data_IF_146344490079
#
_entry.id   IF_146344490079
#
_cell.length_a   1.000
_cell.length_b   1.000
_cell.length_c   1.000
_cell.angle_alpha   90.00
_cell.angle_beta   90.00
_cell.angle_gamma   90.00
#
_symmetry.space_group_name_H-M   'P 1'
#
loop_
_entity.id
_entity.type
_entity.pdbx_description
1 polymer ?
#
# COMPACT_ATOMS: atom_id res chain seq x y z
N UNK A 1 -25.99 56.21 -67.21
CA UNK A 1 -26.39 54.59 -66.55
C UNK A 1 -26.33 53.62 -67.46
N UNK A 2 -25.35 52.35 -67.27
CA UNK A 2 -25.67 50.86 -67.64
C UNK A 2 -24.21 50.52 -68.70
N UNK A 3 -23.86 49.29 -67.59
CA UNK A 3 -22.80 48.49 -68.18
C UNK A 3 -23.69 47.55 -68.58
N UNK A 4 -22.67 46.99 -70.02
CA UNK A 4 -22.66 45.75 -70.33
C UNK A 4 -21.10 45.58 -70.89
N UNK A 5 -20.58 44.48 -70.80
CA UNK A 5 -19.51 43.41 -71.62
C UNK A 5 -18.82 42.41 -70.97
N UNK A 6 -18.75 41.18 -70.49
CA UNK A 6 -18.97 40.72 -71.52
C UNK A 6 -17.37 39.97 -71.96
N UNK A 7 -16.40 38.74 -71.50
CA UNK A 7 -16.06 37.72 -72.23
C UNK A 7 -14.92 38.06 -72.77
N UNK A 8 -14.25 37.04 -73.46
CA UNK A 8 -13.58 36.03 -73.19
C UNK A 8 -11.93 35.86 -73.08
N UNK A 9 -10.66 34.74 -72.53
CA UNK A 9 -10.56 33.85 -72.67
C UNK A 9 -9.60 33.03 -71.78
N UNK A 10 -9.86 31.85 -71.55
CA UNK A 10 -8.60 30.41 -71.35
C UNK A 10 -9.50 29.35 -70.22
N UNK A 11 -10.38 28.81 -70.85
CA UNK A 11 -10.33 27.13 -69.99
C UNK A 11 -8.91 26.47 -70.37
N UNK A 12 -9.16 25.24 -69.65
CA UNK A 12 -9.29 24.52 -67.89
C UNK A 12 -9.08 23.84 -67.26
N UNK A 13 -8.97 23.53 -66.21
CA UNK A 13 -8.61 22.37 -64.71
C UNK A 13 -8.33 21.16 -65.30
N UNK A 14 -7.07 20.69 -64.14
CA UNK A 14 -7.43 19.24 -63.36
C UNK A 14 -5.72 18.34 -63.26
N UNK A 15 -5.96 17.81 -62.12
CA UNK A 15 -5.68 16.60 -61.88
C UNK A 15 -4.07 16.12 -62.11
N UNK A 16 -3.17 16.23 -60.99
CA UNK A 16 -2.27 15.13 -60.05
C UNK A 16 -1.34 14.24 -61.33
N UNK A 17 -0.05 13.96 -61.20
CA UNK A 17 0.54 12.99 -60.87
C UNK A 17 1.85 13.12 -61.30
N UNK A 18 2.85 12.61 -60.69
CA UNK A 18 4.40 12.23 -60.21
C UNK A 18 5.05 13.35 -59.66
N UNK A 19 5.86 13.20 -58.35
CA UNK A 19 7.44 12.83 -58.81
C UNK A 19 7.75 11.96 -57.94
N UNK A 20 7.89 10.56 -57.78
CA UNK A 20 8.57 9.52 -57.13
C UNK A 20 9.79 9.25 -57.92
N UNK A 21 10.80 9.20 -56.96
CA UNK A 21 12.17 8.86 -57.74
C UNK A 21 13.27 9.62 -58.33
N UNK A 22 14.36 9.98 -57.53
CA UNK A 22 15.31 9.10 -57.77
C UNK A 22 16.34 9.26 -56.36
N UNK A 23 16.40 7.79 -56.16
CA UNK A 23 17.14 6.77 -54.98
C UNK A 23 19.17 7.28 -55.91
N UNK A 24 19.80 6.79 -54.58
CA UNK A 24 19.87 6.22 -53.68
C UNK A 24 21.48 6.51 -53.34
N UNK A 25 22.24 6.01 -52.26
CA UNK A 25 22.33 5.69 -50.65
C UNK A 25 23.22 6.10 -49.54
N UNK A 26 23.00 6.21 -48.60
CA UNK A 26 24.51 5.67 -47.83
C UNK A 26 23.85 6.34 -46.33
N UNK A 27 23.82 5.40 -45.15
CA UNK A 27 23.86 5.66 -43.60
C UNK A 27 23.74 6.43 -42.47
N UNK A 28 22.89 5.54 -41.67
CA UNK A 28 22.44 5.89 -40.00
C UNK A 28 23.84 6.92 -39.58
N UNK A 29 23.31 7.74 -38.81
CA UNK A 29 23.33 8.53 -37.49
C UNK A 29 22.01 8.93 -36.88
N UNK A 30 22.49 8.46 -35.58
CA UNK A 30 21.50 9.21 -34.14
C UNK A 30 22.60 10.59 -34.20
N UNK A 31 22.04 11.60 -34.12
CA UNK A 31 22.88 12.37 -33.32
C UNK A 31 21.65 12.98 -32.05
N UNK A 32 22.11 13.10 -30.84
CA UNK A 32 21.55 13.40 -29.55
C UNK A 32 21.42 14.92 -30.26
N UNK A 33 20.26 15.47 -30.04
CA UNK A 33 19.67 16.58 -29.50
C UNK A 33 19.78 17.37 -27.89
N UNK A 34 20.99 17.78 -27.86
CA UNK A 34 20.92 18.81 -26.42
C UNK A 34 19.58 18.90 -25.68
N UNK A 35 19.56 18.64 -24.47
CA UNK A 35 19.03 18.96 -23.39
C UNK A 35 19.63 19.69 -22.76
N UNK A 36 18.98 20.77 -22.72
CA UNK A 36 19.84 22.04 -21.97
C UNK A 36 19.75 21.80 -20.39
N UNK A 37 20.44 21.71 -20.08
CA UNK A 37 20.59 21.03 -18.32
C UNK A 37 20.36 22.76 -17.38
N UNK A 38 19.02 22.90 -17.26
CA UNK A 38 19.01 24.25 -15.87
C UNK A 38 18.81 23.50 -14.86
N UNK A 39 20.02 23.82 -14.40
CA UNK A 39 20.51 23.19 -12.97
C UNK A 39 19.27 24.25 -12.04
N UNK A 40 18.39 23.30 -11.30
CA UNK A 40 17.63 24.62 -10.64
C UNK A 40 18.57 24.28 -8.60
N UNK A 41 18.85 25.07 -8.69
CA UNK A 41 19.96 25.32 -7.12
C UNK A 41 19.17 24.63 -6.33
N UNK A 42 19.16 23.30 -6.18
CA UNK A 42 18.40 22.90 -4.69
C UNK A 42 18.94 23.36 -3.75
N UNK A 43 18.13 24.11 -2.79
CA UNK A 43 18.65 24.42 -1.59
C UNK A 43 18.45 23.33 -0.62
N UNK A 44 19.85 23.04 -0.15
CA UNK A 44 19.88 22.37 0.84
C UNK A 44 19.22 22.40 1.93
N UNK A 45 18.06 21.97 2.59
CA UNK A 45 17.55 22.13 3.83
C UNK A 45 18.04 20.75 4.37
N UNK A 46 19.19 21.30 5.61
CA UNK A 46 19.43 20.12 6.14
C UNK A 46 18.36 19.83 6.79
N UNK A 47 17.97 18.73 6.75
CA UNK A 47 16.87 17.81 7.77
C UNK A 47 17.66 17.94 9.08
N UNK A 48 17.21 18.86 9.51
CA UNK A 48 17.80 18.77 11.45
C UNK A 48 16.79 17.26 11.71
N UNK A 49 17.71 16.18 11.89
CA UNK A 49 17.07 15.22 12.76
C UNK A 49 16.60 15.68 14.27
N UNK A 50 15.48 16.15 14.24
CA UNK A 50 14.98 16.92 15.52
C UNK A 50 14.74 15.59 16.37
N UNK A 51 15.15 15.12 17.56
CA UNK A 51 15.19 14.16 17.96
C UNK A 51 14.24 14.84 19.00
N UNK A 52 12.60 14.34 18.93
CA UNK A 52 11.72 14.86 19.64
C UNK A 52 11.82 14.00 21.00
N UNK A 53 11.93 14.51 22.25
CA UNK A 53 11.45 13.74 23.26
C UNK A 53 10.17 13.99 23.82
N UNK A 54 9.50 13.21 23.91
CA UNK A 54 7.98 13.54 24.82
C UNK A 54 8.14 14.34 26.21
N UNK A 55 7.72 15.15 26.23
CA UNK A 55 7.80 16.25 27.30
C UNK A 55 7.62 15.51 28.86
N UNK A 56 8.25 15.38 29.56
CA UNK A 56 8.95 14.74 31.13
C UNK A 56 7.62 15.77 32.14
N UNK A 57 7.57 16.74 31.57
CA UNK A 57 6.32 17.82 32.97
C UNK A 57 5.23 17.23 33.13
N UNK A 58 4.63 16.87 31.73
CA UNK A 58 3.28 15.94 32.25
C UNK A 58 3.49 14.31 32.76
N UNK A 59 4.55 13.75 32.62
CA UNK A 59 4.84 12.51 33.69
C UNK A 59 4.65 13.17 35.21
N UNK A 60 5.63 14.00 35.24
CA UNK A 60 5.94 14.70 37.02
C UNK A 60 4.67 15.45 37.50
N UNK A 61 3.58 15.82 36.38
CA UNK A 61 2.81 16.53 36.81
C UNK A 61 1.63 15.51 37.34
N UNK A 62 1.46 13.81 36.67
CA UNK A 62 0.71 12.82 37.05
C UNK A 62 1.33 12.39 38.28
N UNK A 63 2.37 12.12 38.39
CA UNK A 63 3.03 11.76 39.87
C UNK A 63 2.53 12.67 40.55
N UNK A 64 2.80 13.91 40.56
CA UNK A 64 2.26 15.05 41.46
C UNK A 64 0.83 15.12 41.56
N UNK A 65 -0.13 14.95 40.99
CA UNK A 65 -1.59 15.19 41.01
C UNK A 65 -1.63 13.75 41.91
N UNK A 66 -1.11 12.51 41.74
CA UNK A 66 -1.72 11.18 42.63
C UNK A 66 -1.13 11.63 44.00
N UNK A 67 -0.33 12.47 44.73
CA UNK A 67 0.37 12.58 46.02
C UNK A 67 -1.10 13.27 46.39
N UNK A 68 -1.99 12.60 47.66
CA UNK A 68 -2.84 13.16 48.18
C UNK A 68 -2.25 14.72 49.13
N UNK A 69 -1.51 15.29 49.22
CA UNK A 69 -0.54 15.72 50.41
C UNK A 69 -0.50 17.58 49.18
N UNK A 70 -0.51 16.90 47.64
CA UNK A 70 -0.40 18.11 46.77
C UNK A 70 -1.26 18.11 46.32
N UNK A 71 -2.32 19.58 45.96
CA UNK A 71 -2.79 20.65 45.01
C UNK A 71 -2.34 20.43 44.26
N UNK A 72 -2.39 20.18 42.86
CA UNK A 72 -2.13 20.52 41.60
C UNK A 72 -3.40 21.00 41.05
N UNK A 73 -2.59 22.12 40.12
CA UNK A 73 -3.91 22.82 39.57
C UNK A 73 -4.17 22.26 37.85
N UNK A 74 -5.45 22.10 37.36
CA UNK A 74 -6.06 20.83 36.61
C UNK A 74 -6.31 21.77 35.39
N UNK A 75 -5.66 23.15 35.54
CA UNK A 75 -5.53 23.95 34.06
C UNK A 75 -4.44 24.17 33.58
N UNK A 76 -3.25 23.61 34.52
CA UNK A 76 -2.10 23.31 34.40
C UNK A 76 -2.07 22.15 33.90
N UNK A 77 -2.24 21.30 34.22
CA UNK A 77 -2.65 19.71 33.65
C UNK A 77 -2.89 19.51 32.30
N UNK A 78 -4.12 19.93 32.18
CA UNK A 78 -4.85 20.33 31.05
C UNK A 78 -4.24 20.88 29.31
N UNK A 79 -3.43 21.72 30.06
CA UNK A 79 -2.20 22.44 29.10
C UNK A 79 -1.20 21.50 28.78
N UNK A 80 -0.35 20.29 29.69
CA UNK A 80 0.40 19.73 29.66
C UNK A 80 0.20 18.46 28.72
N UNK A 81 -0.87 17.88 29.34
CA UNK A 81 -1.46 16.86 28.60
C UNK A 81 -1.82 17.32 26.89
N UNK A 82 -2.11 18.55 26.78
CA UNK A 82 -2.44 19.14 25.28
C UNK A 82 -1.12 19.00 24.25
N UNK A 83 -0.08 19.75 24.69
CA UNK A 83 1.29 19.42 24.08
C UNK A 83 1.73 18.07 24.35
N UNK A 84 1.68 17.49 25.43
CA UNK A 84 1.95 15.79 25.43
C UNK A 84 1.66 15.12 24.24
N UNK A 85 -0.02 15.54 24.27
CA UNK A 85 -0.88 14.85 23.18
C UNK A 85 -0.42 14.77 21.36
N UNK A 86 0.20 16.21 21.21
CA UNK A 86 0.71 16.79 19.86
C UNK A 86 1.92 16.32 19.36
N UNK A 87 2.86 15.94 20.65
CA UNK A 87 4.27 15.27 20.90
C UNK A 87 4.19 13.70 20.40
N UNK A 88 3.26 13.46 21.47
CA UNK A 88 3.25 11.81 21.17
C UNK A 88 2.60 11.39 19.63
N UNK A 89 1.79 12.27 19.63
CA UNK A 89 1.00 11.71 17.91
C UNK A 89 2.07 11.62 16.58
N UNK A 90 3.21 12.92 17.54
CA UNK A 90 4.36 12.89 16.10
C UNK A 90 4.88 11.62 16.35
N UNK A 91 5.70 11.55 17.60
CA UNK A 91 6.27 10.25 18.17
C UNK A 91 6.20 8.65 17.85
N UNK A 92 4.64 8.34 17.11
CA UNK A 92 4.10 7.61 17.09
C UNK A 92 4.50 7.09 15.26
N UNK A 93 4.26 8.34 14.57
CA UNK A 93 4.94 8.35 13.10
C UNK A 93 6.48 8.33 12.67
N UNK A 94 7.22 8.75 13.68
CA UNK A 94 8.88 9.09 13.69
C UNK A 94 9.21 7.91 14.38
N UNK A 95 9.39 7.45 15.58
CA UNK A 95 9.33 6.44 16.48
C UNK A 95 8.76 6.01 16.92
N UNK A 96 8.28 4.90 16.72
CA UNK A 96 7.05 4.19 17.44
C UNK A 96 7.36 3.72 18.78
N UNK A 97 8.82 2.84 18.52
CA UNK A 97 9.08 2.39 19.59
C UNK A 97 9.22 3.74 20.85
N UNK A 98 10.04 4.55 20.88
CA UNK A 98 10.04 5.71 22.09
C UNK A 98 8.46 6.05 22.66
N UNK A 99 7.48 5.94 21.37
CA UNK A 99 6.03 6.68 21.51
C UNK A 99 5.50 5.58 22.91
N UNK A 100 6.10 4.24 22.40
CA UNK A 100 5.49 2.91 23.57
C UNK A 100 6.13 3.08 25.02
N UNK A 101 7.69 3.39 24.36
CA UNK A 101 8.43 3.49 26.16
C UNK A 101 7.95 4.04 27.31
N UNK A 102 7.29 5.65 26.49
CA UNK A 102 6.68 6.92 26.68
C UNK A 102 4.91 6.55 27.00
N UNK A 103 4.96 5.98 26.43
CA UNK A 103 3.43 5.94 27.31
C UNK A 103 2.72 5.89 28.86
N UNK A 104 1.96 6.11 28.77
CA UNK A 104 1.52 6.16 30.19
C UNK A 104 0.78 5.44 30.64
N UNK A 105 1.47 4.45 31.32
CA UNK A 105 0.28 2.96 31.69
C UNK A 105 -0.86 3.00 32.35
N UNK A 106 -1.93 1.90 32.37
CA UNK A 106 -3.09 2.08 32.86
C UNK A 106 -3.37 2.30 34.23
N UNK A 107 -2.23 1.92 35.12
CA UNK A 107 -2.48 2.15 36.72
C UNK A 107 -2.27 3.88 36.98
N UNK A 108 -1.18 4.54 36.43
CA UNK A 108 -0.94 5.51 36.14
C UNK A 108 -2.39 6.97 35.86
N UNK A 109 -3.19 6.03 34.88
CA UNK A 109 -4.66 7.17 34.69
C UNK A 109 -6.03 7.10 35.74
N UNK A 110 -5.55 5.63 36.87
CA UNK A 110 -6.61 6.05 37.87
C UNK A 110 -6.73 7.38 38.60
N UNK A 111 -7.89 8.19 38.41
CA UNK A 111 -7.98 8.75 38.92
C UNK A 111 -8.10 9.74 38.63
N UNK A 112 -7.25 9.96 37.09
CA UNK A 112 -7.12 10.96 36.60
C UNK A 112 -8.41 11.75 35.97
N UNK A 113 -9.20 13.55 35.77
CA UNK A 113 -10.28 13.92 35.21
C UNK A 113 -10.10 13.22 33.99
N UNK A 114 -11.54 13.01 33.75
CA UNK A 114 -12.09 12.47 32.09
C UNK A 114 -11.72 13.36 30.73
N UNK A 115 -11.51 15.07 31.08
CA UNK A 115 -10.89 15.56 30.50
C UNK A 115 -9.50 15.36 30.18
N UNK A 116 -8.57 15.14 30.77
CA UNK A 116 -6.98 14.76 30.85
C UNK A 116 -7.14 13.53 29.83
N UNK A 117 -7.87 12.24 30.90
CA UNK A 117 -7.84 11.02 29.56
C UNK A 117 -8.41 10.92 28.30
N UNK A 118 -9.24 11.95 28.09
CA UNK A 118 -9.39 12.19 26.56
C UNK A 118 -8.48 12.74 25.91
N UNK A 119 -7.26 13.41 26.35
CA UNK A 119 -6.22 13.83 25.84
C UNK A 119 -4.96 12.74 25.63
N UNK A 120 -5.41 11.77 26.21
CA UNK A 120 -4.17 10.50 26.06
C UNK A 120 -4.23 9.54 24.90
N UNK A 121 -3.18 9.11 25.06
CA UNK A 121 -3.27 7.60 23.92
C UNK A 121 -3.95 6.86 24.29
N UNK A 122 -4.81 5.87 23.71
CA UNK A 122 -5.16 4.75 23.62
C UNK A 122 -4.68 3.70 23.80
N UNK A 123 -4.43 2.79 25.01
CA UNK A 123 -3.96 1.90 24.97
C UNK A 123 -4.95 0.86 24.30
N UNK A 124 -4.00 -0.23 23.23
CA UNK A 124 -4.52 -1.31 22.60
C UNK A 124 -3.65 -2.99 23.02
N UNK A 125 -4.97 -3.51 22.95
CA UNK A 125 -4.74 -5.12 23.20
C UNK A 125 -5.65 -5.59 22.76
N UNK A 126 -5.79 -6.37 21.36
CA UNK A 126 -7.02 -6.78 20.95
C UNK A 126 -6.32 -7.64 19.36
N UNK A 127 -6.96 -8.36 18.62
CA UNK A 127 -7.23 -9.01 17.06
C UNK A 127 -7.51 -7.74 16.28
N UNK A 128 -6.25 -7.90 15.29
CA UNK A 128 -6.65 -6.73 14.53
C UNK A 128 -5.77 -7.66 12.84
N UNK A 129 -6.59 -7.23 11.85
CA UNK A 129 -6.08 -7.30 10.87
C UNK A 129 -4.54 -6.29 10.43
N UNK A 130 -3.80 -6.63 10.05
CA UNK A 130 -2.74 -6.11 9.32
C UNK A 130 -2.72 -5.62 7.93
N UNK A 131 -2.50 -4.56 7.55
CA UNK A 131 -2.15 -4.49 6.33
C UNK A 131 -1.11 -3.87 5.51
N UNK A 132 0.00 -4.33 4.86
CA UNK A 132 1.02 -3.57 4.34
C UNK A 132 0.67 -3.20 2.75
N UNK A 133 0.87 -2.00 2.25
CA UNK A 133 0.46 -1.32 1.26
C UNK A 133 1.50 -0.97 0.60
N UNK A 134 1.92 -1.22 -1.26
CA UNK A 134 2.56 -0.45 -1.82
C UNK A 134 1.56 0.22 -2.83
N UNK A 135 2.18 1.57 -3.00
CA UNK A 135 1.58 1.98 -3.86
C UNK A 135 2.60 2.20 -5.24
N UNK A 136 2.01 2.08 -6.33
CA UNK A 136 3.36 2.23 -7.92
C UNK A 136 3.00 3.47 -8.31
N UNK A 137 4.02 4.34 -8.58
CA UNK A 137 4.04 5.14 -9.48
C UNK A 137 4.52 5.11 -10.92
N UNK A 138 3.95 4.62 -11.70
CA UNK A 138 4.60 4.09 -12.95
C UNK A 138 3.72 5.23 -13.99
N UNK A 139 4.39 5.41 -15.34
CA UNK A 139 4.00 5.62 -16.32
C UNK A 139 3.54 6.87 -16.32
N UNK A 140 4.43 7.36 -15.59
CA UNK A 140 3.57 9.47 -15.61
C UNK A 140 3.41 9.76 -14.40
N UNK A 141 3.11 8.99 -13.54
CA UNK A 141 2.58 9.17 -12.21
C UNK A 141 4.21 9.63 -11.22
N UNK A 142 3.85 10.62 -10.10
CA UNK A 142 5.20 10.89 -9.62
C UNK A 142 4.85 11.00 -8.22
N UNK A 143 5.55 9.56 -7.30
CA UNK A 143 5.29 9.33 -6.02
C UNK A 143 5.31 11.05 -5.49
N UNK A 144 4.27 11.47 -4.66
CA UNK A 144 4.16 12.69 -3.69
C UNK A 144 5.73 13.08 -2.87
N UNK A 145 6.14 14.44 -2.26
CA UNK A 145 7.45 14.49 -1.90
C UNK A 145 7.07 14.08 -0.41
N UNK A 146 8.21 13.41 0.40
CA UNK A 146 7.42 12.77 1.73
C UNK A 146 6.75 11.29 1.77
N UNK A 147 5.86 10.95 0.77
CA UNK A 147 5.00 9.92 0.77
C UNK A 147 5.87 8.82 0.62
N UNK A 148 5.70 7.49 1.64
CA UNK A 148 6.43 6.50 2.39
C UNK A 148 6.58 5.70 1.14
N UNK A 149 7.26 4.66 1.42
CA UNK A 149 7.31 3.21 0.18
C UNK A 149 6.50 2.75 0.24
N UNK A 150 5.96 2.16 1.65
CA UNK A 150 5.07 1.28 1.87
C UNK A 150 4.40 1.91 3.11
N UNK A 151 3.09 1.76 3.55
CA UNK A 151 2.17 1.98 4.41
C UNK A 151 1.46 0.69 4.38
N UNK A 152 1.86 0.88 6.45
CA UNK A 152 0.88 -0.12 7.21
C UNK A 152 -0.72 0.52 7.68
N UNK A 153 -1.54 -0.67 7.81
CA UNK A 153 -2.24 0.07 8.30
C UNK A 153 -3.14 -1.51 9.50
N UNK A 154 -3.42 -1.14 10.46
CA UNK A 154 -4.35 -1.86 11.47
C UNK A 154 -5.90 -2.30 11.61
N UNK A 155 -6.66 -2.66 10.82
CA UNK A 155 -8.09 -2.89 11.23
C UNK A 155 -8.43 -3.72 12.55
N UNK A 156 -9.11 -3.10 13.38
CA UNK A 156 -9.92 -3.42 14.43
C UNK A 156 -11.30 -2.69 15.04
N UNK A 157 -12.11 -3.77 15.28
CA UNK A 157 -13.58 -3.57 14.51
C UNK A 157 -13.71 -2.47 13.32
N UNK A 158 -14.28 -1.51 13.10
CA UNK A 158 -14.54 -0.75 12.04
C UNK A 158 -13.49 0.31 11.75
N UNK A 159 -12.76 0.45 12.95
CA UNK A 159 -11.53 1.55 12.55
C UNK A 159 -10.13 1.03 12.26
N UNK A 160 -9.87 2.08 10.73
CA UNK A 160 -8.35 1.33 10.39
C UNK A 160 -7.68 2.66 10.64
N UNK A 161 -6.44 2.43 11.46
CA UNK A 161 -4.95 3.04 11.76
C UNK A 161 -4.13 3.18 10.79
N UNK A 162 -3.41 4.08 10.50
CA UNK A 162 -2.17 4.60 9.91
C UNK A 162 -1.07 3.55 10.85
N UNK A 163 -1.04 2.47 11.03
CA UNK A 163 -0.11 1.39 11.63
C UNK A 163 1.23 2.09 11.94
N UNK A 164 2.40 2.14 12.61
CA UNK A 164 3.92 2.69 12.51
C UNK A 164 4.55 1.56 13.13
N UNK A 165 5.55 0.56 12.32
CA UNK A 165 6.26 -0.57 13.23
C UNK A 165 7.56 -0.06 13.18
N UNK A 166 7.90 -1.29 14.08
CA UNK A 166 9.45 -1.26 14.76
C UNK A 166 10.09 -2.80 14.50
N UNK A 167 11.13 -3.05 14.86
CA UNK A 167 11.66 -4.62 15.39
C UNK A 167 11.33 -5.56 13.98
N UNK A 168 11.11 -6.86 15.12
CA UNK A 168 10.17 -7.76 13.54
C UNK A 168 8.88 -7.58 12.65
N UNK A 169 8.14 -6.32 13.44
CA UNK A 169 7.46 -6.07 12.50
C UNK A 169 7.62 -4.71 11.53
N UNK A 170 8.80 -4.44 11.38
CA UNK A 170 9.25 -3.66 10.70
C UNK A 170 9.11 -4.07 8.78
N UNK A 171 8.96 -5.21 8.73
CA UNK A 171 8.67 -5.99 7.54
C UNK A 171 7.92 -6.72 7.76
N UNK A 172 6.93 -7.07 8.08
CA UNK A 172 5.77 -7.82 8.62
C UNK A 172 4.82 -7.58 7.55
N UNK A 173 4.65 -9.31 6.61
CA UNK A 173 3.78 -8.62 5.69
C UNK A 173 2.05 -8.69 5.80
N UNK A 174 1.08 -8.12 5.20
CA UNK A 174 -0.15 -8.24 5.32
C UNK A 174 -0.55 -9.60 6.12
N UNK A 175 -1.49 -9.98 7.17
CA UNK A 175 -1.62 -10.54 8.10
C UNK A 175 -3.38 -10.16 8.05
N UNK A 176 -4.39 -11.24 7.65
CA UNK A 176 -5.84 -11.52 8.29
C UNK A 176 -5.88 -10.99 9.96
N UNK A 177 -5.17 -11.67 10.72
CA UNK A 177 -5.48 -12.14 11.93
C UNK A 177 -4.13 -12.02 12.56
N UNK A 178 -3.93 -10.97 13.32
CA UNK A 178 -2.27 -10.74 14.63
C UNK A 178 -3.25 -10.40 16.12
N UNK A 179 -2.48 -10.55 16.92
CA UNK A 179 -1.69 -10.08 18.02
C UNK A 179 -1.68 -8.57 17.82
N UNK A 180 -2.22 -7.46 18.43
CA UNK A 180 -2.29 -6.08 18.35
C UNK A 180 -1.92 -5.72 19.44
N UNK A 181 -0.49 -5.23 20.07
CA UNK A 181 -0.36 -4.81 21.28
C UNK A 181 -0.30 -3.14 20.66
N UNK A 182 -0.21 -2.30 21.76
CA UNK A 182 0.34 -0.74 20.86
C UNK A 182 -0.48 0.43 22.15
N UNK A 183 -0.45 1.51 21.10
CA UNK A 183 -0.87 2.96 21.32
C UNK A 183 -1.82 3.66 20.45
N UNK A 184 -2.59 4.31 20.84
CA UNK A 184 -3.36 4.93 19.68
C UNK A 184 -3.89 6.26 19.68
N UNK A 185 -3.66 7.31 19.19
CA UNK A 185 -3.98 8.93 19.21
C UNK A 185 -4.54 8.99 17.49
N UNK A 186 -5.67 9.30 17.72
CA UNK A 186 -6.98 9.31 16.91
C UNK A 186 -6.91 8.29 15.15
N UNK A 187 -6.08 8.48 14.79
CA UNK A 187 -6.01 7.97 13.42
C UNK A 187 -4.38 7.04 13.10
N UNK A 188 -3.64 7.71 14.15
CA UNK A 188 -2.39 6.74 14.02
C UNK A 188 -2.27 5.78 15.40
N UNK A 189 -1.06 5.23 14.99
CA UNK A 189 -1.29 3.73 16.09
C UNK A 189 -0.11 3.36 16.21
N UNK A 190 1.03 3.37 17.06
CA UNK A 190 1.89 2.85 17.18
C UNK A 190 1.80 1.39 17.55
N UNK A 191 2.72 0.41 17.00
CA UNK A 191 2.48 -1.18 17.22
C UNK A 191 3.37 -1.58 17.47
N UNK A 192 3.50 -2.54 18.86
CA UNK A 192 4.17 -3.77 19.32
C UNK A 192 5.30 -4.79 18.10
N UNK A 193 6.35 -4.40 18.55
CA UNK A 193 7.06 -5.55 17.27
C UNK A 193 6.38 -6.96 17.99
N UNK A 194 6.14 -7.49 19.39
CA UNK A 194 6.02 -8.53 19.96
C UNK A 194 4.79 -9.22 19.76
N UNK A 195 3.87 -10.30 19.62
CA UNK A 195 2.99 -10.48 20.00
C UNK A 195 1.89 -11.02 21.03
N UNK A 196 2.63 -11.17 21.70
CA UNK A 196 2.43 -11.79 23.16
C UNK A 196 2.97 -10.14 24.41
N UNK A 197 2.13 -10.08 25.16
CA UNK A 197 2.45 -9.20 25.93
C UNK A 197 2.93 -9.59 27.40
N UNK A 198 4.55 -9.86 27.88
CA UNK A 198 4.07 -10.82 29.07
C UNK A 198 4.67 -10.26 30.93
N UNK A 199 3.41 -10.87 31.56
CA UNK A 199 3.61 -10.16 33.16
C UNK A 199 4.16 -11.14 34.14
N UNK A 200 5.02 -11.86 34.29
CA UNK A 200 5.37 -13.01 35.05
C UNK A 200 5.51 -14.23 34.16
N UNK A 201 4.14 -14.91 34.42
CA UNK A 201 3.71 -16.24 33.72
C UNK A 201 2.31 -16.32 32.80
N UNK A 202 2.00 -14.55 32.98
CA UNK A 202 0.49 -14.29 33.00
C UNK A 202 1.45 -13.80 31.19
N UNK A 203 0.72 -14.14 29.86
CA UNK A 203 0.69 -13.77 28.54
C UNK A 203 -0.50 -13.18 27.99
N UNK A 204 -0.53 -11.78 27.41
CA UNK A 204 -1.47 -11.60 26.64
C UNK A 204 -1.89 -11.35 25.08
N UNK A 205 -2.19 -11.91 24.46
CA UNK A 205 -2.43 -11.94 23.24
C UNK A 205 -3.71 -12.17 22.54
N UNK A 206 -4.10 -11.41 21.46
CA UNK A 206 -5.76 -11.38 20.65
C UNK A 206 -6.93 -10.96 21.90
N UNK A 207 -6.40 -9.77 22.96
CA UNK A 207 -7.22 -9.67 23.72
C UNK A 207 -7.59 -10.83 24.69
N UNK A 208 -6.67 -11.27 25.11
CA UNK A 208 -7.12 -12.62 26.09
C UNK A 208 -5.36 -12.59 26.69
N UNK A 209 -5.74 -13.00 28.15
CA UNK A 209 -4.83 -13.19 29.09
C UNK A 209 -4.97 -14.45 29.69
N UNK A 210 -3.21 -15.10 29.58
CA UNK A 210 -3.43 -16.57 29.76
C UNK A 210 -2.24 -16.47 30.58
N UNK A 211 -2.71 -17.30 32.22
CA UNK A 211 -1.74 -17.90 32.56
C UNK A 211 -1.08 -19.33 32.35
N UNK A 212 0.32 -19.61 32.86
CA UNK A 212 1.20 -20.54 32.17
C UNK A 212 1.67 -21.05 33.91
N UNK A 213 1.61 -22.12 33.28
CA UNK A 213 2.27 -23.24 34.66
C UNK A 213 3.69 -23.18 34.62
N UNK A 214 4.81 -22.57 33.85
CA UNK A 214 6.42 -22.78 33.57
C UNK A 214 6.52 -21.14 32.56
N UNK A 215 7.40 -21.33 32.57
CA UNK A 215 8.27 -20.21 31.88
C UNK A 215 8.39 -21.31 30.57
N UNK A 216 8.70 -22.30 30.49
CA UNK A 216 8.76 -23.18 29.17
C UNK A 216 7.81 -23.10 28.30
N UNK A 217 6.44 -23.32 29.07
CA UNK A 217 5.50 -23.44 27.83
C UNK A 217 4.80 -21.79 27.66
N UNK A 218 5.68 -20.92 28.34
CA UNK A 218 5.12 -19.44 27.74
C UNK A 218 6.26 -19.49 26.46
N UNK A 219 7.41 -19.45 26.66
CA UNK A 219 8.39 -19.52 25.66
C UNK A 219 7.85 -20.02 24.70
N UNK A 220 7.40 -21.33 24.77
CA UNK A 220 7.08 -22.37 23.50
C UNK A 220 6.04 -21.68 22.23
N UNK A 221 5.33 -20.83 23.66
CA UNK A 221 3.30 -20.00 23.12
C UNK A 221 4.01 -19.03 22.28
N UNK A 222 4.69 -18.33 23.05
CA UNK A 222 5.62 -16.87 22.63
C UNK A 222 6.15 -17.52 20.86
N UNK A 223 7.09 -18.54 21.22
CA UNK A 223 7.40 -18.87 19.41
C UNK A 223 6.94 -19.09 18.64
N UNK A 224 5.62 -20.01 19.01
CA UNK A 224 4.77 -20.74 17.90
C UNK A 224 3.86 -19.03 17.84
N UNK A 225 3.60 -18.18 18.12
CA UNK A 225 2.86 -17.17 17.41
C UNK A 225 3.53 -16.39 17.08
N UNK A 226 4.87 -16.44 17.50
CA UNK A 226 5.78 -15.44 16.46
C UNK A 226 6.21 -15.85 14.73
N UNK A 227 6.40 -17.69 14.83
CA UNK A 227 6.57 -18.89 13.70
C UNK A 227 5.32 -18.42 13.18
N UNK A 228 3.82 -18.51 13.43
CA UNK A 228 2.87 -18.61 13.04
C UNK A 228 2.10 -16.93 12.37
N UNK A 229 3.08 -15.71 12.93
CA UNK A 229 2.51 -14.64 11.93
C UNK A 229 4.36 -14.20 10.91
N UNK A 230 5.19 -14.83 11.22
CA UNK A 230 6.18 -14.86 10.01
C UNK A 230 5.90 -15.81 8.68
N UNK A 231 4.76 -17.05 8.72
CA UNK A 231 4.57 -17.39 7.86
C UNK A 231 3.98 -16.59 6.62
N UNK A 232 4.30 -16.95 5.53
CA UNK A 232 4.13 -15.70 4.42
C UNK A 232 2.67 -16.07 4.10
N UNK A 233 1.72 -14.97 3.56
CA UNK A 233 0.69 -14.86 3.01
C UNK A 233 -0.29 -14.13 4.18
N UNK A 234 -1.42 -14.04 4.26
CA UNK A 234 -2.09 -12.88 5.09
C UNK A 234 -2.74 -14.28 6.33
N UNK A 235 -3.43 -15.19 5.69
CA UNK A 235 -4.50 -16.21 6.70
C UNK A 235 -2.97 -17.11 7.12
N UNK A 236 -2.87 -16.96 8.89
CA UNK A 236 -2.68 -18.72 9.41
C UNK A 236 -3.64 -19.63 9.08
N UNK A 237 -3.07 -20.33 7.93
CA UNK A 237 -3.85 -21.36 7.39
C UNK A 237 -2.90 -22.31 8.68
N UNK A 238 -4.07 -22.79 9.69
CA UNK A 238 -3.58 -24.22 10.51
C UNK A 238 -4.42 -24.94 9.78
N UNK A 239 -3.96 -25.57 9.13
CA UNK A 239 -5.05 -26.66 8.22
C UNK A 239 -4.43 -27.78 7.33
N UNK A 240 -4.63 -28.76 7.89
CA UNK A 240 -3.61 -30.04 6.76
C UNK A 240 -3.43 -29.89 5.25
N UNK A 241 -2.11 -29.22 4.50
CA UNK A 241 -2.10 -29.18 3.16
C UNK A 241 -0.44 -29.31 2.92
N UNK A 242 -0.66 -30.37 2.39
CA UNK A 242 0.22 -31.01 0.97
C UNK A 242 2.12 -30.79 1.30
N UNK A 243 2.69 -31.87 1.80
CA UNK A 243 3.94 -31.66 2.04
C UNK A 243 5.32 -31.25 0.73
N UNK A 244 4.74 -30.64 0.10
CA UNK A 244 5.23 -30.67 -1.48
C UNK A 244 6.07 -29.40 -1.45
N UNK A 245 4.63 -28.19 -1.26
CA UNK A 245 5.24 -26.70 -1.47
C UNK A 245 6.21 -25.75 -0.55
N UNK A 246 6.83 -25.57 -0.63
CA UNK A 246 7.84 -24.24 0.29
C UNK A 246 7.23 -23.52 1.30
N UNK A 247 5.94 -22.68 0.24
CA UNK A 247 5.19 -22.06 0.61
C UNK A 247 3.72 -22.30 -0.01
N UNK A 248 2.32 -22.77 0.70
CA UNK A 248 1.50 -22.58 0.33
C UNK A 248 0.84 -21.20 -0.42
N UNK A 249 1.27 -19.90 0.35
CA UNK A 249 1.02 -18.91 -0.28
C UNK A 249 1.57 -19.00 -1.87
N UNK A 250 2.34 -19.13 -2.16
CA UNK A 250 3.58 -18.32 -3.68
C UNK A 250 3.64 -19.56 -4.40
N UNK A 251 2.91 -20.77 -3.86
CA UNK A 251 3.22 -22.25 -5.17
C UNK A 251 1.40 -22.38 -5.38
N UNK A 252 1.61 -23.46 -6.18
CA UNK A 252 0.63 -24.09 -6.64
C UNK A 252 -0.30 -23.51 -6.89
N UNK A 253 -1.77 -23.96 -7.55
CA UNK A 253 -2.70 -23.62 -8.86
C UNK A 253 -3.34 -22.36 -7.56
N UNK A 254 -3.38 -21.09 -8.43
CA UNK A 254 -4.15 -20.00 -7.69
C UNK A 254 -5.04 -19.44 -8.59
N UNK A 255 -6.17 -18.85 -8.05
CA UNK A 255 -7.52 -17.95 -8.97
C UNK A 255 -7.45 -16.64 -8.29
N UNK A 256 -7.20 -15.69 -9.46
CA UNK A 256 -7.69 -14.10 -9.53
C UNK A 256 -9.12 -14.22 -9.71
N UNK A 257 -9.67 -13.28 -8.91
CA UNK A 257 -10.96 -12.52 -8.99
C UNK A 257 -10.56 -11.21 -9.41
N UNK A 258 -10.92 -10.96 -10.58
CA UNK A 258 -10.83 -10.27 -11.59
C UNK A 258 -12.00 -8.73 -12.18
N UNK A 259 -12.30 -8.42 -10.88
CA UNK A 259 -13.41 -7.00 -11.24
C UNK A 259 -13.07 -6.12 -11.77
N UNK A 260 -13.87 -5.60 -13.15
CA UNK A 260 -14.27 -4.79 -13.82
C UNK A 260 -14.97 -3.51 -13.49
N UNK A 261 -14.80 -2.13 -12.56
CA UNK A 261 -15.63 -1.84 -12.15
C UNK A 261 -16.15 -0.66 -12.88
N UNK A 262 -17.15 -0.04 -13.23
CA UNK A 262 -17.56 1.16 -13.28
C UNK A 262 -18.57 2.04 -12.29
N UNK A 263 -18.40 3.50 -12.41
CA UNK A 263 -19.34 4.28 -11.67
C UNK A 263 -20.57 4.64 -11.96
N UNK A 264 -21.37 5.24 -11.19
CA UNK A 264 -22.90 5.37 -11.53
C UNK A 264 -23.24 6.22 -12.60
N UNK A 265 -22.11 7.47 -12.58
CA UNK A 265 -22.29 8.64 -13.87
C UNK A 265 -21.60 8.04 -15.04
N UNK A 266 -21.25 6.90 -15.36
CA UNK A 266 -20.96 6.36 -16.27
C UNK A 266 -21.74 5.50 -17.28
N UNK A 267 -21.47 5.74 -18.44
CA UNK A 267 -22.50 5.08 -19.58
C UNK A 267 -22.37 3.32 -19.28
N UNK A 268 -23.44 2.93 -19.14
CA UNK A 268 -24.02 1.37 -18.96
C UNK A 268 -23.28 0.24 -20.00
N UNK A 269 -22.17 0.84 -20.97
CA UNK A 269 -22.01 -0.18 -21.83
C UNK A 269 -20.24 0.30 -21.48
N UNK A 270 -19.90 1.51 -20.36
CA UNK A 270 -18.87 1.88 -20.13
C UNK A 270 -18.11 0.29 -19.50
N UNK A 271 -16.66 -0.20 -20.14
CA UNK A 271 -15.81 -1.27 -19.29
C UNK A 271 -14.48 0.15 -19.55
N UNK A 272 -13.85 -0.30 -17.78
CA UNK A 272 -12.66 0.50 -17.72
C UNK A 272 -11.08 -0.54 -18.23
N UNK A 273 -11.92 -1.97 -19.18
CA UNK A 273 -10.92 -2.49 -19.67
C UNK A 273 -11.66 -3.55 -20.39
N UNK A 274 -11.58 -4.15 -21.63
CA UNK A 274 -12.21 -4.78 -21.90
C UNK A 274 -12.13 -5.73 -22.02
N UNK A 275 -13.15 -6.73 -21.90
CA UNK A 275 -12.82 -8.22 -21.61
C UNK A 275 -11.74 -9.23 -22.51
N UNK A 276 -11.33 -9.02 -23.94
CA UNK A 276 -10.51 -9.11 -24.40
C UNK A 276 -9.09 -8.77 -24.22
N UNK A 277 -8.87 -7.38 -23.93
CA UNK A 277 -8.00 -6.97 -23.20
C UNK A 277 -7.47 -7.53 -21.81
N UNK A 278 -8.65 -7.58 -20.83
CA UNK A 278 -8.15 -8.28 -19.53
C UNK A 278 -7.74 -9.50 -19.20
N UNK A 279 -8.46 -10.60 -20.33
CA UNK A 279 -7.79 -11.63 -20.77
C UNK A 279 -6.57 -11.98 -21.28
N UNK A 280 -5.81 -11.23 -22.40
CA UNK A 280 -4.94 -11.46 -22.67
C UNK A 280 -3.91 -10.53 -21.77
N UNK A 281 -3.96 -9.60 -20.90
CA UNK A 281 -3.10 -8.97 -20.00
C UNK A 281 -3.05 -10.23 -18.73
N UNK A 282 -3.86 -10.47 -18.48
CA UNK A 282 -3.37 -11.92 -17.34
C UNK A 282 -3.05 -13.12 -17.80
N UNK A 283 -3.09 -13.35 -19.38
CA UNK A 283 -2.71 -14.76 -19.69
C UNK A 283 -0.94 -14.44 -20.11
N UNK A 284 -0.57 -13.00 -20.15
CA UNK A 284 0.86 -12.48 -19.89
C UNK A 284 1.33 -12.70 -18.75
N UNK A 285 0.15 -12.60 -17.46
CA UNK A 285 0.96 -12.32 -16.16
C UNK A 285 0.56 -13.69 -15.50
N UNK A 286 -0.09 -14.86 -15.95
CA UNK A 286 -0.25 -16.04 -15.80
C UNK A 286 1.33 -16.48 -16.60
N UNK A 287 1.81 -16.42 -17.36
CA UNK A 287 2.65 -17.26 -18.30
C UNK A 287 3.72 -16.69 -17.67
N UNK A 288 4.15 -15.06 -17.50
CA UNK A 288 5.70 -14.55 -16.60
C UNK A 288 6.22 -15.69 -15.47
N UNK A 289 4.57 -15.50 -14.56
CA UNK A 289 4.96 -16.09 -12.95
C UNK A 289 5.16 -17.57 -13.14
N UNK A 290 4.56 -18.22 -13.84
CA UNK A 290 4.60 -19.65 -14.42
C UNK A 290 6.37 -19.53 -15.21
N UNK A 291 6.42 -19.10 -15.76
CA UNK A 291 7.83 -19.01 -16.10
C UNK A 291 9.10 -18.39 -14.88
N UNK A 292 9.34 -17.90 -14.37
CA UNK A 292 10.07 -17.42 -13.27
C UNK A 292 9.65 -18.71 -12.15
N UNK A 293 8.74 -19.05 -11.72
CA UNK A 293 9.27 -19.93 -10.60
C UNK A 293 9.19 -21.20 -11.69
N UNK A 294 9.33 -21.66 -12.24
CA UNK A 294 10.04 -22.77 -13.04
C UNK A 294 9.12 -23.87 -12.83
N UNK A 295 7.41 -23.36 -12.88
CA UNK A 295 5.78 -24.32 -13.17
C UNK A 295 5.80 -24.29 -11.63
N UNK A 296 6.31 -23.74 -10.92
CA UNK A 296 5.66 -23.66 -9.19
C UNK A 296 4.21 -23.27 -9.30
N UNK A 297 4.36 -21.89 -9.73
CA UNK A 297 2.61 -21.41 -9.45
C UNK A 297 2.70 -21.22 -11.09
N UNK A 298 0.74 -21.62 -10.45
CA UNK A 298 -0.15 -22.23 -11.45
C UNK A 298 -1.37 -20.49 -11.56
N UNK A 299 -1.46 -19.82 -12.35
CA UNK A 299 -2.63 -18.39 -12.02
C UNK A 299 -3.88 -18.92 -13.23
N UNK A 300 -4.73 -18.58 -12.64
CA UNK A 300 -5.96 -18.97 -13.18
C UNK A 300 -6.80 -17.39 -13.12
N UNK A 301 -7.09 -17.06 -13.95
CA UNK A 301 -8.10 -15.56 -13.70
C UNK A 301 -9.62 -15.64 -14.11
N UNK A 302 -10.27 -15.14 -13.18
CA UNK A 302 -12.25 -15.37 -13.20
C UNK A 302 -12.22 -13.98 -13.86
N UNK A 303 -13.33 -13.81 -14.78
CA UNK A 303 -13.47 -12.66 -14.86
C UNK A 303 -15.04 -12.20 -15.05
N UNK A 304 -15.33 -11.90 -14.18
CA UNK A 304 -16.78 -11.57 -14.04
C UNK A 304 -17.96 -10.22 -15.24
N UNK A 305 -18.58 -10.14 -15.27
CA UNK A 305 -19.34 -9.52 -15.57
C UNK A 305 -18.95 -7.57 -15.17
N UNK A 306 -19.14 -6.82 -15.62
CA UNK A 306 -19.14 -5.18 -14.92
C UNK A 306 -19.90 -5.04 -14.60
N UNK A 307 -19.19 -4.70 -13.40
CA UNK A 307 -19.22 -4.03 -11.70
C UNK A 307 -19.64 -2.63 -11.75
N UNK A 308 -21.41 -2.15 -11.43
CA UNK A 308 -21.41 -0.87 -11.05
C UNK A 308 -21.70 -0.65 -10.17
N UNK A 309 -21.24 0.64 -9.51
CA UNK A 309 -21.19 0.89 -8.22
C UNK A 309 -22.41 2.24 -8.25
N UNK A 310 -22.35 2.00 -6.67
CA UNK A 310 -24.00 3.08 -6.46
C UNK A 310 -23.80 4.74 -6.02
N UNK A 311 -22.29 4.72 -6.01
CA UNK A 311 -22.30 6.28 -6.56
C UNK A 311 -21.40 6.89 -7.51
N UNK A 312 -21.67 8.01 -8.14
CA UNK A 312 -20.59 8.92 -8.69
C UNK A 312 -19.47 8.61 -8.91
N UNK A 313 -18.58 8.93 -9.47
CA UNK A 313 -17.18 8.64 -9.38
C UNK A 313 -16.79 9.76 -7.79
N UNK A 314 -17.29 11.10 -8.37
CA UNK A 314 -17.24 12.23 -7.59
C UNK A 314 -17.34 11.49 -5.88
N UNK A 315 -18.17 10.81 -5.62
CA UNK A 315 -18.96 10.49 -3.89
C UNK A 315 -17.32 9.16 -3.55
N UNK A 316 -16.33 8.84 -4.47
CA UNK A 316 -15.28 8.24 -3.58
C UNK A 316 -14.11 8.94 -4.01
N UNK A 317 -14.13 10.27 -4.67
CA UNK A 317 -12.71 11.15 -4.65
C UNK A 317 -13.25 11.97 -3.17
N UNK A 318 -11.71 11.48 -2.46
CA UNK A 318 -11.66 11.98 -0.84
C UNK A 318 -12.53 11.35 -0.15
N UNK A 319 -13.12 10.14 0.17
CA UNK A 319 -13.61 9.27 0.67
C UNK A 319 -12.68 7.89 0.74
N UNK A 320 -12.06 7.73 -0.44
CA UNK A 320 -10.77 7.07 -0.49
C UNK A 320 -10.62 5.99 -1.23
N UNK A 321 -9.72 5.21 -1.74
CA UNK A 321 -10.00 3.93 -2.43
C UNK A 321 -10.82 2.90 -1.49
N UNK A 322 -10.63 2.90 -0.23
CA UNK A 322 -10.85 1.23 0.61
C UNK A 322 -12.75 1.39 0.29
N UNK A 323 -13.07 2.59 0.41
CA UNK A 323 -14.81 2.23 0.17
C UNK A 323 -15.23 2.10 -1.24
N UNK A 324 -14.63 2.26 -2.24
CA UNK A 324 -15.10 2.11 -3.33
C UNK A 324 -14.41 0.39 -4.08
N UNK A 325 -13.42 0.28 -3.20
CA UNK A 325 -13.05 -1.38 -3.01
C UNK A 325 -13.91 -2.23 -2.58
N UNK A 326 -14.69 -1.78 -1.43
CA UNK A 326 -15.32 -2.86 -0.26
C UNK A 326 -16.32 -3.06 -1.22
N UNK A 327 -16.91 -1.63 -1.73
CA UNK A 327 -18.62 -1.67 -2.55
C UNK A 327 -18.31 -2.92 -3.30
N UNK A 328 -17.29 -2.46 -4.01
CA UNK A 328 -17.57 -3.16 -5.89
C UNK A 328 -17.31 -5.03 -5.09
N UNK A 329 -16.54 -5.15 -4.15
CA UNK A 329 -16.96 -6.56 -3.98
C UNK A 329 -18.03 -6.89 -3.54
N UNK A 330 -19.44 -6.37 -2.72
CA UNK A 330 -20.16 -6.28 -2.24
C UNK A 330 -21.29 -6.63 -3.30
N UNK A 331 -21.14 -5.33 -4.32
CA UNK A 331 -21.65 -5.13 -5.41
C UNK A 331 -21.22 -6.70 -6.42
N UNK A 332 -20.35 -7.63 -6.55
CA UNK A 332 -19.73 -8.68 -7.07
C UNK A 332 -20.56 -9.79 -6.31
N UNK A 333 -20.36 -9.45 -5.01
CA UNK A 333 -21.00 -11.11 -5.01
C UNK A 333 -22.87 -10.79 -4.89
N UNK A 334 -23.39 -9.95 -4.90
CA UNK A 334 -24.86 -9.58 -5.33
C UNK A 334 -25.05 -10.16 -6.89
N UNK A 335 -24.24 -9.47 -7.30
CA UNK A 335 -24.46 -9.96 -8.69
C UNK A 335 -24.15 -11.17 -9.61
N UNK A 336 -23.22 -12.17 -8.51
CA UNK A 336 -23.08 -13.42 -8.66
C UNK A 336 -24.04 -14.16 -8.59
N UNK A 337 -24.40 -13.93 -7.49
CA UNK A 337 -25.81 -14.77 -6.71
C UNK A 337 -26.90 -14.44 -7.89
N UNK A 338 -26.98 -13.71 -8.01
CA UNK A 338 -28.16 -13.16 -8.93
C UNK A 338 -28.10 -13.84 -10.42
N UNK A 339 -27.00 -14.28 -10.42
CA UNK A 339 -26.31 -15.46 -11.90
C UNK A 339 -26.25 -16.72 -11.47
N UNK A 340 -26.49 -16.70 -10.22
CA UNK A 340 -26.25 -18.26 -9.27
C UNK A 340 -24.59 -18.75 -9.88
N UNK A 341 -23.77 -17.88 -9.82
CA UNK A 341 -22.53 -17.96 -9.93
C UNK A 341 -21.90 -17.35 -8.26
N UNK A 342 -20.64 -17.66 -8.11
CA UNK A 342 -19.69 -17.64 -6.82
C UNK A 342 -18.30 -16.83 -7.26
N UNK A 343 -18.91 -15.49 -6.98
CA UNK A 343 -17.86 -14.69 -6.93
C UNK A 343 -17.62 -13.26 -5.89
N UNK A 344 -17.50 -13.99 -4.94
CA UNK A 344 -17.15 -14.27 -3.52
C UNK A 344 -15.66 -14.10 -3.78
N UNK A 345 -15.01 -12.78 -3.25
CA UNK A 345 -14.12 -12.51 -3.28
C UNK A 345 -12.65 -13.29 -2.40
N UNK A 346 -13.54 -13.97 -1.04
CA UNK A 346 -13.06 -14.64 -0.17
C UNK A 346 -12.71 -16.30 -0.64
N UNK A 347 -13.42 -16.38 -1.66
CA UNK A 347 -13.36 -18.13 -2.44
C UNK A 347 -12.71 -17.97 -3.38
N UNK A 348 -11.32 -17.38 -3.72
CA UNK A 348 -10.33 -16.67 -4.37
C UNK A 348 -8.91 -16.72 -3.72
N UNK A 349 -7.82 -16.65 -4.42
CA UNK A 349 -6.48 -16.83 -3.59
C UNK A 349 -6.38 -15.01 -3.39
N UNK A 350 -6.48 -14.45 -4.73
CA UNK A 350 -6.22 -12.94 -5.01
C UNK A 350 -7.59 -12.24 -5.55
N UNK A 351 -7.59 -11.07 -5.36
CA UNK A 351 -8.78 -10.31 -6.48
C UNK A 351 -8.25 -8.79 -6.45
N UNK A 352 -8.48 -8.77 -8.06
CA UNK A 352 -8.06 -7.07 -8.25
C UNK A 352 -9.31 -6.64 -9.25
N UNK A 353 -9.05 -5.00 -8.75
CA UNK A 353 -10.10 -4.23 -9.00
C UNK A 353 -9.85 -3.52 -9.69
N UNK A 354 -10.32 -3.29 -11.52
CA UNK A 354 -9.92 -2.42 -12.45
C UNK A 354 -11.03 -1.09 -12.36
N UNK A 355 -10.53 -0.10 -12.32
CA UNK A 355 -11.38 1.26 -12.09
C UNK A 355 -11.13 2.50 -13.51
N UNK A 356 -11.73 3.17 -13.40
CA UNK A 356 -10.95 4.31 -14.49
C UNK A 356 -10.15 5.35 -13.25
N UNK A 357 -9.61 6.10 -14.11
CA UNK A 357 -8.57 6.75 -13.21
C UNK A 357 -8.93 7.91 -12.18
N UNK A 358 -7.83 8.47 -11.39
CA UNK A 358 -8.38 9.72 -10.76
C UNK A 358 -9.39 9.09 -8.96
N UNK A 359 -8.84 7.80 -9.00
CA UNK A 359 -9.31 7.57 -7.82
C UNK A 359 -7.91 7.64 -6.29
N UNK A 360 -6.95 7.51 -7.39
CA UNK A 360 -5.79 7.80 -6.61
C UNK A 360 -4.61 8.69 -7.13
N UNK A 361 -3.91 8.37 -6.70
CA UNK A 361 -2.14 9.14 -7.59
C UNK A 361 -1.08 8.34 -8.11
N UNK A 362 -1.45 6.95 -8.27
CA UNK A 362 -1.04 5.69 -8.58
C UNK A 362 -1.39 5.07 -9.93
N UNK A 363 -0.61 3.96 -10.31
CA UNK A 363 -0.73 3.67 -11.78
C UNK A 363 -1.79 2.28 -11.08
N UNK A 364 -0.93 1.28 -10.04
CA UNK A 364 -1.40 0.35 -9.31
C UNK A 364 -0.97 0.50 -7.99
N UNK A 365 -1.97 -0.39 -7.00
CA UNK A 365 -1.60 -0.58 -5.80
C UNK A 365 -1.50 -2.02 -5.24
N UNK A 366 -1.27 -2.39 -3.81
CA UNK A 366 -1.65 -3.83 -3.98
C UNK A 366 -0.90 -3.85 -2.25
N UNK A 367 -1.73 -4.90 -1.62
CA UNK A 367 -0.84 -5.14 -0.69
C UNK A 367 0.07 -6.41 -1.03
N UNK A 368 1.55 -5.97 0.04
CA UNK A 368 2.49 -6.66 0.34
C UNK A 368 2.19 -7.84 1.15
N UNK A 369 1.87 -9.42 0.30
CA UNK A 369 1.73 -10.44 1.25
C UNK A 369 0.53 -10.92 1.13
N UNK A 370 -0.11 -9.93 0.56
CA UNK A 370 -1.74 -9.87 0.63
C UNK A 370 -2.89 -10.13 -0.52
N UNK A 371 -4.42 -9.79 -0.61
CA UNK A 371 -4.76 -10.97 -1.73
C UNK A 371 -5.48 -9.93 -2.25
N UNK A 372 -5.00 -8.34 -1.94
CA UNK A 372 -6.06 -7.42 -2.55
C UNK A 372 -4.95 -6.53 -3.74
N UNK A 373 -5.32 -6.12 -5.19
CA UNK A 373 -4.79 -5.35 -5.79
C UNK A 373 -5.77 -4.53 -6.75
N UNK A 374 -5.27 -2.97 -6.44
CA UNK A 374 -6.41 -2.07 -7.21
C UNK A 374 -5.29 -1.33 -8.42
N UNK A 375 -6.06 -1.11 -9.63
CA UNK A 375 -5.33 -0.77 -11.14
C UNK A 375 -6.08 -0.02 -11.27
N UNK A 376 -5.33 1.85 -12.68
CA UNK A 376 -6.33 2.49 -12.89
C UNK A 376 -6.09 2.08 -14.20
N UNK A 377 -7.40 2.45 -15.02
CA UNK A 377 -7.71 2.56 -16.23
C UNK A 377 -6.54 2.40 -17.12
N UNK A 378 -5.79 1.93 -18.11
CA UNK A 378 -5.09 1.92 -18.91
C UNK A 378 -3.54 1.24 -18.36
N UNK A 379 -3.50 0.91 -17.24
CA UNK A 379 -1.92 0.09 -16.57
C UNK A 379 -2.91 -0.98 -15.94
N UNK A 380 -3.13 -1.83 -16.84
CA UNK A 380 -3.41 -3.27 -16.95
C UNK A 380 -2.58 -4.27 -17.12
N UNK A 381 -1.56 -4.09 -18.18
CA UNK A 381 -0.76 -5.20 -18.61
C UNK A 381 0.29 -5.57 -17.71
N UNK A 382 1.02 -6.75 -18.20
CA UNK A 382 2.09 -7.26 -16.84
C UNK A 382 2.62 -6.51 -16.38
N UNK A 383 3.07 -5.51 -16.97
CA UNK A 383 4.00 -4.72 -16.39
C UNK A 383 3.81 -4.04 -15.06
N UNK A 384 2.39 -3.75 -15.39
CA UNK A 384 1.76 -3.24 -13.89
C UNK A 384 0.94 -4.07 -13.34
N UNK A 385 0.15 -4.72 -13.70
CA UNK A 385 -0.53 -5.99 -13.45
C UNK A 385 0.03 -7.15 -13.15
N UNK A 386 1.26 -7.23 -13.16
CA UNK A 386 2.39 -8.61 -12.75
C UNK A 386 3.24 -7.72 -11.91
N UNK A 387 3.33 -6.59 -11.82
CA UNK A 387 3.93 -6.13 -10.76
C UNK A 387 3.37 -6.17 -9.41
N UNK A 388 2.28 -5.79 -9.38
CA UNK A 388 1.00 -5.55 -8.02
C UNK A 388 1.04 -7.06 -8.24
N UNK A 389 0.98 -8.00 -8.73
CA UNK A 389 0.56 -9.37 -8.56
C UNK A 389 1.55 -9.52 -7.51
N UNK A 390 3.09 -9.93 -8.03
CA UNK A 390 4.56 -9.58 -6.91
C UNK A 390 4.72 -9.06 -6.06
N UNK A 391 3.85 -8.11 -5.34
CA UNK A 391 3.44 -7.43 -4.39
C UNK A 391 2.42 -8.41 -3.45
N UNK A 392 1.18 -8.74 -3.99
CA UNK A 392 0.65 -9.74 -3.36
C UNK A 392 1.50 -11.30 -3.47
N UNK A 393 2.10 -11.16 -3.73
CA UNK A 393 3.22 -12.79 -3.31
C UNK A 393 4.01 -12.00 -2.45
N UNK A 394 4.55 -11.40 -2.00
CA UNK A 394 5.34 -11.01 -1.20
C UNK A 394 6.48 -10.04 -1.64
N UNK A 395 6.85 -9.56 -2.45
CA UNK A 395 7.90 -9.03 -3.32
C UNK A 395 8.01 -7.43 -2.93
N UNK A 396 8.99 -7.01 -2.63
CA UNK A 396 9.06 -5.81 -2.69
C UNK A 396 9.35 -4.59 -3.79
N UNK A 397 9.62 -3.57 -3.94
CA UNK A 397 10.41 -3.09 -5.04
C UNK A 397 11.73 -3.53 -5.47
N UNK A 398 11.74 -3.40 -6.52
CA UNK A 398 13.36 -3.73 -7.37
C UNK A 398 13.86 -2.31 -7.09
N UNK A 399 15.13 -2.27 -6.22
CA UNK A 399 15.99 -1.21 -6.45
C UNK A 399 17.48 -1.90 -7.30
N UNK A 400 17.55 -0.77 -8.03
CA UNK A 400 18.93 -0.41 -8.60
C UNK A 400 20.13 0.39 -7.65
N UNK A 401 21.30 -0.69 -7.88
CA UNK A 401 22.57 -0.29 -7.42
C UNK A 401 23.46 0.22 -7.98
N UNK A 402 23.47 1.82 -8.59
CA UNK A 402 24.21 2.47 -9.39
C UNK A 402 25.36 2.78 -8.88
N UNK A 403 26.56 2.15 -9.20
CA UNK A 403 27.98 2.06 -8.89
C UNK A 403 28.56 3.39 -9.48
N UNK A 404 29.41 3.77 -8.72
CA UNK A 404 30.17 5.16 -9.49
C UNK A 404 31.26 4.60 -10.60
N UNK A 405 31.87 3.06 -10.67
CA UNK A 405 32.59 2.60 -11.73
C UNK A 405 31.93 1.06 -12.04
N UNK A 406 32.44 0.73 -13.56
CA UNK A 406 32.34 -0.11 -13.38
C UNK A 406 31.96 -1.97 -12.35
N UNK A 407 32.49 -1.71 -11.45
CA UNK A 407 32.96 -2.71 -10.69
C UNK A 407 31.49 -2.91 -9.85
N UNK A 408 31.03 -3.87 -9.80
CA UNK A 408 29.16 -4.68 -9.36
C UNK A 408 29.58 -4.37 -7.21
N UNK A 409 30.78 -3.78 -7.20
CA UNK A 409 31.33 -3.87 -5.48
C UNK A 409 31.77 -2.03 -5.42
N UNK A 410 31.05 -1.33 -6.63
CA UNK A 410 31.50 0.04 -6.51
C UNK A 410 31.16 0.59 -5.39
N UNK A 411 31.67 2.01 -4.60
CA UNK A 411 31.02 2.76 -4.03
C UNK A 411 29.58 3.69 -4.18
N UNK A 412 28.61 3.30 -3.47
CA UNK A 412 27.25 4.42 -4.03
C UNK A 412 28.10 5.65 -3.83
N UNK A 413 27.69 6.21 -5.14
CA UNK A 413 27.84 7.52 -5.33
C UNK A 413 27.34 8.84 -4.16
N UNK A 414 28.47 9.55 -4.05
CA UNK A 414 28.35 10.44 -2.72
C UNK A 414 26.94 11.08 -2.78
N UNK A 415 26.40 11.87 -3.93
CA UNK A 415 25.52 12.66 -4.10
C UNK A 415 23.84 11.89 -4.06
N UNK A 416 23.56 10.62 -3.34
CA UNK A 416 22.62 10.23 -2.65
C UNK A 416 21.86 9.03 -4.10
N UNK A 417 22.59 9.27 -4.90
CA UNK A 417 21.80 8.48 -6.28
C UNK A 417 22.34 7.15 -6.61
N UNK A 418 22.70 6.23 -5.88
CA UNK A 418 22.86 4.86 -5.86
C UNK A 418 22.34 4.03 -5.68
N UNK A 419 21.25 4.42 -4.94
CA UNK A 419 19.60 3.47 -4.75
C UNK A 419 18.76 4.10 -5.22
N UNK A 420 18.45 3.38 -6.39
CA UNK A 420 17.38 3.84 -7.48
C UNK A 420 15.89 2.52 -7.13
N UNK A 421 14.88 2.81 -6.85
CA UNK A 421 13.91 2.61 -6.10
C UNK A 421 13.33 2.68 -7.82
N UNK A 422 13.00 1.25 -8.99
CA UNK A 422 12.61 1.22 -10.16
C UNK A 422 13.82 0.88 -11.19
N UNK A 423 15.24 1.49 -10.58
CA UNK A 423 16.13 1.01 -11.75
C UNK A 423 16.68 0.37 -12.64
N UNK A 424 16.33 -1.07 -12.01
CA UNK A 424 16.87 -2.11 -12.95
C UNK A 424 15.71 -2.70 -13.55
N UNK A 425 16.07 -2.47 -14.99
CA UNK A 425 14.90 -2.23 -16.21
C UNK A 425 14.76 -3.93 -16.81
N UNK A 426 14.99 -4.63 -16.09
CA UNK A 426 14.96 -6.29 -16.40
C UNK A 426 14.14 -6.73 -15.71
N UNK A 427 13.60 -6.36 -14.19
CA UNK A 427 13.12 -6.66 -12.87
C UNK A 427 11.45 -6.15 -13.23
N UNK A 428 10.44 -7.44 -13.15
CA UNK A 428 9.24 -7.24 -12.97
C UNK A 428 8.68 -6.15 -11.94
N UNK A 429 9.79 -6.50 -10.36
CA UNK A 429 9.77 -5.08 -9.43
C UNK A 429 10.54 -4.07 -9.32
N UNK A 430 10.90 -3.94 -10.92
CA UNK A 430 11.27 -2.56 -10.76
C UNK A 430 10.26 -1.75 -12.16
N UNK A 431 9.32 -1.92 -12.22
CA UNK A 431 8.50 -1.38 -13.38
C UNK A 431 8.70 -0.53 -14.47
N UNK A 432 9.50 -0.72 -15.03
CA UNK A 432 10.53 0.29 -16.02
C UNK A 432 10.16 -0.34 -17.21
#
# INVERSE_FOLDING_TARGET
MKRVRVICIGMPVLLVFLVWVSRRPVESRYDEAEAVQQVKKEEHFETIDVVWEAPEEFQEWVKAYRNPDMRMDLGEGLILAQERRVTMKRLIVTNPEEALRMAIADEDRVGLPEEIIELLEFSVSDVGEFERVVSCYTGGFVRPIGAPDEECFVKMDEKRYRAFTYGRRAELQTKDRISVHGISIDDVMAVSPDPVLRKGLLAESFGKQRQFASEEELDSYIAMTLVDEDTPGPAVVRGSESLIAESTWTEGNKRILYLRVRFADQDSAYEPVSLATAQSHQDDVAEHYRIASYGKLNVITVFPDVITLAENKSGYVGQGLGKMMDEARDAAIILGQSKGLDWDYRNYDFYTIISDGGIGGYAGIAQVGGRKSHHQKGYTSLRTSGHEFGHNLGLSHAYYNYTSDLSPRGSTPSNGAGLIEYGHRFSLMSAQ
#
